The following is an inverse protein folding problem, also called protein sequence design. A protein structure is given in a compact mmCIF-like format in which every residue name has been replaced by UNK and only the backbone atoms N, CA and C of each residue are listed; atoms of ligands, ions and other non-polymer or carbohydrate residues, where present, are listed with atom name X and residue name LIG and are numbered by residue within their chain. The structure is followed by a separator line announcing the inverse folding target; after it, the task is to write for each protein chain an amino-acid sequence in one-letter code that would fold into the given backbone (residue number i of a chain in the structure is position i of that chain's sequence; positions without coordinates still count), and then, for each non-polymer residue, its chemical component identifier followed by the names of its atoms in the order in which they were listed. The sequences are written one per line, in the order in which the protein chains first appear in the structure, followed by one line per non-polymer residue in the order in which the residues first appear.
data_IF_862565653810
#
_entry.id   IF_862565653810
#
_cell.length_a   1.000
_cell.length_b   1.000
_cell.length_c   1.000
_cell.angle_alpha   90.00
_cell.angle_beta   90.00
_cell.angle_gamma   90.00
#
_symmetry.space_group_name_H-M   'P 1'
#
loop_
_entity.id
_entity.type
_entity.pdbx_description
1 polymer ?
#
# COMPACT_ATOMS: atom_id res chain seq x y z
N UNK A 1 -53.65 1.72 30.73
CA UNK A 1 -52.52 1.18 30.10
C UNK A 1 -52.66 0.81 28.52
N UNK A 2 -53.67 1.15 27.86
CA UNK A 2 -53.43 1.65 26.17
C UNK A 2 -52.08 2.41 25.77
N UNK A 3 -52.59 3.60 26.10
CA UNK A 3 -51.50 4.69 26.27
C UNK A 3 -50.43 4.63 26.35
N UNK A 4 -49.86 3.96 27.20
CA UNK A 4 -47.79 3.43 27.27
C UNK A 4 -47.93 2.59 26.45
N UNK A 5 -48.75 1.60 26.11
CA UNK A 5 -48.57 0.44 24.83
C UNK A 5 -48.29 1.50 23.66
N UNK A 6 -48.60 2.56 23.56
CA UNK A 6 -48.99 3.36 21.98
C UNK A 6 -47.81 4.42 22.38
N UNK A 7 -47.19 4.79 23.33
CA UNK A 7 -45.86 5.87 23.50
C UNK A 7 -44.32 4.65 23.25
N UNK A 8 -44.96 3.73 24.07
CA UNK A 8 -43.56 2.82 23.87
C UNK A 8 -43.27 2.05 22.42
N UNK A 9 -44.49 2.07 21.58
CA UNK A 9 -44.42 1.36 20.02
C UNK A 9 -44.01 2.67 19.21
N UNK A 10 -44.66 3.83 19.02
CA UNK A 10 -43.91 4.93 18.58
C UNK A 10 -42.36 4.74 18.63
N UNK A 11 -42.11 5.17 19.88
CA UNK A 11 -40.45 5.30 20.46
C UNK A 11 -39.55 4.42 19.50
N UNK A 12 -40.38 2.81 19.42
CA UNK A 12 -39.71 2.00 19.11
C UNK A 12 -39.53 2.43 17.76
N UNK A 13 -40.51 2.31 17.17
CA UNK A 13 -40.71 2.29 15.69
C UNK A 13 -39.94 4.05 15.17
N UNK A 14 -39.52 5.02 15.83
CA UNK A 14 -38.60 6.06 15.63
C UNK A 14 -37.00 5.52 15.74
N UNK A 15 -36.89 4.71 16.80
CA UNK A 15 -35.41 4.50 16.80
C UNK A 15 -35.35 3.52 15.57
N UNK A 16 -35.85 2.36 15.14
CA UNK A 16 -36.16 1.04 14.11
C UNK A 16 -35.72 2.48 12.79
N UNK A 17 -36.58 3.85 12.20
CA UNK A 17 -36.56 4.71 10.99
C UNK A 17 -35.55 5.22 11.40
N UNK A 18 -34.90 5.49 12.32
CA UNK A 18 -33.94 6.37 11.97
C UNK A 18 -32.33 5.75 12.43
N UNK A 19 -32.65 4.36 12.60
CA UNK A 19 -31.19 3.61 12.25
C UNK A 19 -31.56 3.01 10.70
N UNK A 20 -32.23 2.73 10.46
CA UNK A 20 -32.79 2.53 8.63
C UNK A 20 -32.16 3.78 8.03
N UNK A 21 -32.52 4.77 8.23
CA UNK A 21 -32.39 5.88 7.70
C UNK A 21 -30.41 6.24 7.49
N UNK A 22 -29.76 5.78 8.62
CA UNK A 22 -28.55 5.65 8.75
C UNK A 22 -27.47 4.66 8.13
N UNK A 23 -28.15 3.26 8.15
CA UNK A 23 -27.68 2.21 7.38
C UNK A 23 -27.76 2.88 6.13
N UNK A 24 -28.89 2.94 5.46
CA UNK A 24 -28.97 3.60 3.98
C UNK A 24 -28.23 4.40 3.44
N UNK A 25 -27.85 5.43 4.33
CA UNK A 25 -26.72 6.11 4.24
C UNK A 25 -25.06 6.02 3.98
N UNK A 26 -25.01 5.07 4.92
CA UNK A 26 -23.56 4.27 5.36
C UNK A 26 -23.42 3.31 4.16
N UNK A 27 -24.86 2.49 4.02
CA UNK A 27 -24.65 1.80 2.46
C UNK A 27 -24.49 2.15 1.07
N UNK A 28 -24.79 3.16 1.06
CA UNK A 28 -24.83 3.74 -0.48
C UNK A 28 -23.44 4.30 -0.99
N UNK A 29 -22.93 4.40 0.19
CA UNK A 29 -21.26 4.99 0.10
C UNK A 29 -20.03 3.60 0.27
N UNK A 30 -20.46 2.51 1.03
CA UNK A 30 -20.08 1.40 0.90
C UNK A 30 -20.45 0.56 -0.29
N UNK A 31 -21.42 0.32 -1.08
CA UNK A 31 -21.42 -0.45 -1.73
C UNK A 31 -20.75 0.22 -3.28
N UNK A 32 -20.73 1.00 -3.41
CA UNK A 32 -19.75 1.95 -4.38
C UNK A 32 -18.45 1.85 -4.20
N UNK A 33 -17.83 1.46 -2.79
CA UNK A 33 -15.95 1.43 -2.56
C UNK A 33 -16.46 -0.44 -2.64
N UNK A 34 -17.60 -1.07 -2.45
CA UNK A 34 -17.30 -2.32 -2.45
C UNK A 34 -17.06 -3.10 -4.47
N UNK A 35 -17.57 -2.68 -4.90
CA UNK A 35 -17.26 -2.89 -6.27
C UNK A 35 -16.07 -2.34 -6.97
N UNK A 36 -15.47 -1.30 -6.51
CA UNK A 36 -14.27 -0.40 -6.22
C UNK A 36 -12.85 -1.29 -6.19
N UNK A 37 -13.29 -1.98 -4.68
CA UNK A 37 -12.01 -3.00 -4.07
C UNK A 37 -12.62 -4.32 -4.72
N UNK A 38 -13.30 -4.94 -5.10
CA UNK A 38 -13.48 -6.22 -5.72
C UNK A 38 -12.89 -5.78 -7.01
N UNK A 39 -12.60 -5.02 -7.74
CA UNK A 39 -12.20 -4.61 -9.37
C UNK A 39 -10.86 -4.19 -8.88
N UNK A 40 -10.31 -3.49 -7.95
CA UNK A 40 -9.21 -3.17 -7.75
C UNK A 40 -7.65 -4.72 -7.05
N UNK A 41 -9.15 -5.63 -6.39
CA UNK A 41 -8.06 -7.20 -6.28
C UNK A 41 -8.34 -8.21 -7.42
N UNK A 42 -9.61 -8.04 -8.44
CA UNK A 42 -8.83 -8.78 -9.81
C UNK A 42 -7.82 -8.16 -10.61
N UNK A 43 -7.79 -6.93 -10.87
CA UNK A 43 -6.93 -6.16 -11.48
C UNK A 43 -5.57 -6.46 -10.98
N UNK A 44 -5.74 -6.70 -9.63
CA UNK A 44 -4.12 -6.71 -8.87
C UNK A 44 -4.34 -8.73 -9.02
N UNK A 45 -4.75 -9.17 -8.84
CA UNK A 45 -4.32 -10.74 -9.47
C UNK A 45 -3.89 -11.23 -10.87
N UNK A 46 -4.91 -10.73 -11.92
CA UNK A 46 -4.58 -10.11 -13.22
C UNK A 46 -2.70 -9.99 -13.05
N UNK A 47 -2.30 -8.88 -13.22
CA UNK A 47 -1.10 -8.39 -12.97
C UNK A 47 -0.07 -9.10 -12.00
N UNK A 48 -0.68 -9.74 -11.22
CA UNK A 48 0.08 -10.67 -10.77
C UNK A 48 1.01 -9.02 -9.64
N UNK A 49 0.18 -8.33 -9.47
CA UNK A 49 0.68 -7.43 -7.87
C UNK A 49 0.50 -7.95 -6.45
N UNK A 50 0.75 -8.90 -5.95
CA UNK A 50 1.09 -9.49 -5.27
C UNK A 50 2.59 -9.99 -4.71
N UNK A 51 2.80 -9.19 -3.59
CA UNK A 51 3.82 -9.86 -2.40
C UNK A 51 3.42 -11.37 -1.98
N UNK A 52 4.38 -12.30 -2.46
CA UNK A 52 4.74 -13.78 -2.73
C UNK A 52 5.40 -13.89 -1.46
N UNK A 53 5.31 -14.99 -0.88
CA UNK A 53 6.48 -16.19 0.33
C UNK A 53 7.76 -15.89 0.49
N UNK A 54 7.81 -16.04 -1.34
CA UNK A 54 9.02 -16.59 -1.79
C UNK A 54 9.72 -14.67 -2.05
N UNK A 55 9.06 -13.81 -2.61
CA UNK A 55 9.53 -12.25 -3.00
C UNK A 55 10.02 -12.00 -1.68
N UNK A 56 9.24 -12.21 -0.53
CA UNK A 56 9.45 -11.81 0.70
C UNK A 56 10.91 -12.21 1.73
N UNK A 57 10.97 -13.84 1.08
CA UNK A 57 12.05 -14.42 1.31
C UNK A 57 13.75 -13.54 0.62
N UNK A 58 13.32 -13.50 -0.77
CA UNK A 58 14.15 -13.27 -1.57
C UNK A 58 15.04 -11.09 -0.92
N UNK A 59 13.60 -10.56 -0.78
CA UNK A 59 14.26 -9.56 -0.08
C UNK A 59 14.54 -8.97 0.93
N UNK A 60 14.56 -9.92 1.65
CA UNK A 60 15.43 -10.28 3.06
C UNK A 60 16.70 -10.88 3.00
N UNK A 61 17.01 -11.77 2.26
CA UNK A 61 17.89 -12.64 2.09
C UNK A 61 19.18 -11.58 1.53
N UNK A 62 18.80 -11.53 0.31
CA UNK A 62 19.63 -10.49 -0.56
C UNK A 62 20.28 -9.41 0.27
N UNK A 63 19.27 -8.90 1.04
CA UNK A 63 19.67 -7.63 1.56
C UNK A 63 20.76 -7.66 2.82
N UNK A 64 20.24 -9.11 3.72
CA UNK A 64 21.23 -9.46 4.65
C UNK A 64 22.66 -10.08 4.16
N UNK A 65 22.40 -10.48 3.05
CA UNK A 65 23.59 -11.00 2.11
C UNK A 65 24.81 -10.01 2.05
N UNK A 66 24.03 -9.05 1.38
CA UNK A 66 24.93 -7.86 1.12
C UNK A 66 25.75 -6.83 2.07
N UNK A 67 24.53 -6.72 3.11
CA UNK A 67 24.98 -5.77 4.22
C UNK A 67 25.15 -5.79 5.62
N UNK A 68 25.18 -7.65 5.69
CA UNK A 68 25.38 -8.15 7.00
C UNK A 68 25.66 -9.98 6.65
N UNK A 69 26.95 -9.94 5.67
CA UNK A 69 28.20 -10.89 5.51
C UNK A 69 28.56 -12.20 6.76
N UNK A 70 27.87 -12.88 7.02
CA UNK A 70 27.93 -14.26 7.87
C UNK A 70 26.93 -14.49 8.18
N UNK A 71 25.50 -13.18 8.16
CA UNK A 71 23.94 -13.93 8.27
C UNK A 71 23.76 -15.71 7.84
N UNK A 72 23.26 -16.18 8.51
CA UNK A 72 22.68 -17.53 7.88
C UNK A 72 21.31 -17.95 7.64
N UNK A 73 20.88 -18.45 6.21
CA UNK A 73 19.83 -18.67 6.55
C UNK A 73 19.63 -20.16 5.99
N UNK A 74 19.19 -21.01 6.42
CA UNK A 74 19.47 -22.27 6.67
C UNK A 74 18.04 -23.15 5.78
N UNK A 75 17.54 -23.07 4.82
CA UNK A 75 16.67 -23.72 4.64
C UNK A 75 16.21 -25.32 5.17
N UNK A 76 15.24 -25.70 5.69
CA UNK A 76 15.22 -26.86 6.44
C UNK A 76 14.21 -27.95 5.35
N UNK A 77 13.29 -27.74 4.34
CA UNK A 77 12.95 -28.55 3.61
C UNK A 77 12.62 -27.29 2.01
N UNK A 78 13.63 -27.87 0.70
CA UNK A 78 13.13 -27.22 -0.20
C UNK A 78 11.45 -27.20 -0.77
N UNK A 79 11.08 -27.64 -0.27
CA UNK A 79 9.24 -27.75 -0.56
C UNK A 79 8.79 -26.53 0.17
N UNK A 80 9.31 -25.88 1.27
CA UNK A 80 8.64 -25.26 2.45
C UNK A 80 9.62 -24.19 2.38
N UNK A 81 8.96 -22.96 2.65
CA UNK A 81 9.48 -21.54 3.07
C UNK A 81 9.69 -21.66 4.48
N UNK A 82 10.98 -22.71 5.18
CA UNK A 82 11.28 -22.49 6.78
C UNK A 82 12.49 -22.64 6.66
N UNK A 83 12.93 -21.77 7.41
CA UNK A 83 14.64 -21.59 7.45
C UNK A 83 15.02 -21.42 9.09
N UNK A 84 16.05 -22.12 9.60
CA UNK A 84 16.85 -21.73 10.81
C UNK A 84 17.78 -20.30 9.99
N UNK A 85 16.94 -19.05 11.21
CA UNK A 85 18.05 -17.98 10.39
C UNK A 85 19.06 -17.69 11.87
N UNK A 86 20.25 -16.91 11.52
CA UNK A 86 21.55 -16.54 12.14
C UNK A 86 21.78 -15.36 12.20
N UNK A 87 21.37 -14.55 12.72
CA UNK A 87 21.88 -12.94 12.27
C UNK A 87 23.42 -12.52 13.24
N UNK A 88 23.91 -12.14 12.28
CA UNK A 88 25.47 -11.55 12.81
C UNK A 88 25.57 -10.88 13.77
N UNK A 89 26.24 -11.08 14.56
CA UNK A 89 26.39 -9.56 15.94
C UNK A 89 25.56 -8.25 15.83
N UNK A 90 26.47 -8.06 14.24
CA UNK A 90 26.26 -6.30 13.93
C UNK A 90 24.61 -6.50 13.85
N UNK A 91 24.11 -7.13 12.90
CA UNK A 91 22.54 -7.30 12.86
C UNK A 91 21.63 -6.96 13.35
N UNK A 92 22.02 -8.36 14.77
CA UNK A 92 21.58 -8.41 15.89
C UNK A 92 21.56 -6.89 16.65
N UNK A 93 22.27 -6.68 16.65
CA UNK A 93 23.04 -5.21 17.80
C UNK A 93 21.96 -3.91 17.21
N UNK A 94 21.97 -3.89 15.66
CA UNK A 94 21.01 -2.64 14.86
C UNK A 94 19.37 -3.16 14.97
N UNK A 95 19.02 -4.24 14.63
CA UNK A 95 18.13 -5.06 14.81
C UNK A 95 17.54 -4.32 16.09
N UNK A 96 17.87 -4.96 16.94
CA UNK A 96 17.36 -4.24 18.74
C UNK A 96 17.46 -3.30 18.97
N UNK A 97 17.76 -2.39 18.39
CA UNK A 97 17.71 -1.04 18.27
C UNK A 97 17.05 -0.35 17.28
N UNK A 98 16.46 -1.01 16.63
CA UNK A 98 15.42 -0.50 15.82
C UNK A 98 14.10 -1.08 16.39
N UNK A 99 13.80 -2.55 17.10
CA UNK A 99 12.48 -2.94 17.88
C UNK A 99 12.43 -2.00 18.94
N UNK A 100 13.69 -1.72 19.51
CA UNK A 100 13.15 -0.51 21.08
C UNK A 100 12.70 0.13 20.33
N UNK A 101 13.42 1.09 19.53
CA UNK A 101 12.89 2.09 18.76
C UNK A 101 11.57 2.39 18.09
N UNK A 102 10.65 1.24 17.82
CA UNK A 102 9.24 1.52 17.45
C UNK A 102 8.62 0.31 18.41
N UNK A 103 9.04 -0.14 19.44
CA UNK A 103 8.03 -0.61 20.55
C UNK A 103 7.60 -2.12 19.97
N UNK A 104 8.56 -2.56 19.38
CA UNK A 104 8.47 -4.28 18.60
C UNK A 104 8.74 -5.39 19.55
N UNK A 105 8.93 -5.39 20.25
CA UNK A 105 9.84 -6.65 21.57
C UNK A 105 8.94 -7.75 21.38
N UNK A 106 7.46 -7.25 21.41
CA UNK A 106 6.23 -8.43 21.51
C UNK A 106 6.52 -9.86 19.86
N UNK A 107 6.92 -8.87 19.21
CA UNK A 107 6.83 -9.59 17.93
C UNK A 107 7.69 -10.57 16.94
N UNK A 108 9.07 -10.29 17.47
CA UNK A 108 10.44 -11.26 17.06
C UNK A 108 11.16 -11.50 18.11
N UNK A 109 11.44 -12.94 17.86
CA UNK A 109 12.59 -13.45 18.58
C UNK A 109 14.21 -13.19 18.53
N UNK A 110 14.52 -12.71 16.92
CA UNK A 110 15.52 -12.91 15.97
C UNK A 110 16.83 -11.48 16.70
N UNK A 111 16.13 -10.76 17.18
CA UNK A 111 16.88 -9.95 17.98
C UNK A 111 17.54 -10.30 19.01
N UNK A 112 17.26 -11.52 19.80
CA UNK A 112 17.72 -12.34 20.71
C UNK A 112 18.91 -12.86 20.73
N UNK A 113 19.84 -12.94 21.71
CA UNK A 113 20.58 -13.60 21.90
C UNK A 113 21.08 -15.26 22.00
N UNK A 114 19.99 -15.44 22.52
CA UNK A 114 19.57 -16.97 22.98
C UNK A 114 17.65 -17.00 22.26
N UNK A 115 17.99 -18.04 21.30
CA UNK A 115 18.55 -18.72 20.89
C UNK A 115 19.87 -18.44 19.80
N UNK A 116 20.64 -19.32 19.53
CA UNK A 116 21.33 -18.92 18.33
C UNK A 116 20.85 -18.38 17.18
N UNK A 117 20.36 -19.53 17.10
CA UNK A 117 19.31 -19.78 15.56
C UNK A 117 18.03 -19.93 16.24
N UNK A 118 16.79 -18.78 14.89
CA UNK A 118 15.49 -19.08 15.08
C UNK A 118 15.08 -19.72 14.30
N UNK A 119 13.89 -20.84 14.20
CA UNK A 119 13.14 -21.18 13.08
C UNK A 119 12.49 -19.95 12.50
N UNK A 120 12.36 -19.51 11.09
CA UNK A 120 11.44 -18.70 10.63
C UNK A 120 10.67 -19.44 9.17
N UNK A 121 8.98 -18.59 9.40
CA UNK A 121 8.92 -19.58 8.18
C UNK A 121 7.88 -18.49 7.55
N UNK A 122 8.61 -17.84 5.71
CA UNK A 122 8.18 -17.42 5.31
C UNK A 122 6.54 -17.55 5.16
N UNK A 123 5.75 -16.76 5.17
CA UNK A 123 4.21 -16.45 4.92
C UNK A 123 3.61 -15.18 4.31
N UNK A 124 3.71 -14.44 3.96
CA UNK A 124 2.29 -13.13 3.92
C UNK A 124 0.87 -13.77 3.94
N UNK A 125 0.56 -14.54 5.04
CA UNK A 125 -0.74 -14.68 5.17
C UNK A 125 -1.17 -13.61 6.92
N UNK A 126 -1.72 -12.34 6.91
CA UNK A 126 -1.60 -12.12 8.44
C UNK A 126 -2.94 -12.87 9.26
N UNK A 127 -2.48 -13.40 10.29
CA UNK A 127 -3.55 -14.27 10.95
C UNK A 127 -3.37 -15.91 11.60
N UNK A 128 -2.58 -16.01 11.38
CA UNK A 128 -1.65 -18.22 10.99
C UNK A 128 -1.70 -17.74 12.78
N UNK A 129 -2.52 -18.93 13.26
CA UNK A 129 -2.10 -19.03 14.74
C UNK A 129 -0.55 -19.38 14.82
N UNK A 130 -0.17 -18.47 16.08
CA UNK A 130 1.26 -18.39 16.29
C UNK A 130 1.51 -19.44 17.37
N UNK A 131 2.80 -21.10 16.08
CA UNK A 131 3.36 -21.83 16.70
C UNK A 131 4.23 -21.65 17.33
N UNK A 132 4.62 -22.30 18.36
CA UNK A 132 5.23 -21.63 19.41
C UNK A 132 7.32 -21.85 18.94
N UNK A 133 6.90 -23.16 17.91
CA UNK A 133 8.46 -23.23 17.39
C UNK A 133 9.32 -22.34 16.35
N UNK A 134 7.65 -21.80 15.83
CA UNK A 134 8.46 -21.06 14.20
C UNK A 134 7.83 -19.39 14.19
N UNK A 135 8.64 -18.62 13.99
CA UNK A 135 8.23 -17.17 13.63
C UNK A 135 7.73 -16.71 12.39
N UNK A 136 6.84 -16.75 12.63
CA UNK A 136 6.14 -16.02 11.12
C UNK A 136 6.55 -14.68 10.27
N UNK A 137 7.65 -15.00 9.42
CA UNK A 137 7.82 -13.85 8.64
C UNK A 137 6.71 -13.43 7.56
N UNK A 138 6.13 -12.32 7.81
CA UNK A 138 5.00 -12.26 6.79
C UNK A 138 5.56 -10.45 6.71
N UNK A 139 5.12 -9.81 5.51
CA UNK A 139 5.13 -8.42 5.34
C UNK A 139 4.72 -7.25 6.08
N UNK A 140 4.78 -7.56 7.68
CA UNK A 140 4.76 -7.10 8.73
C UNK A 140 5.65 -7.06 9.93
N UNK A 141 5.78 -7.98 9.50
CA UNK A 141 7.03 -8.27 10.56
C UNK A 141 8.28 -7.29 10.51
N UNK A 142 8.83 -7.24 11.95
CA UNK A 142 9.82 -6.35 12.17
C UNK A 142 10.97 -6.64 11.19
N UNK A 143 11.00 -7.89 11.20
CA UNK A 143 12.29 -8.25 10.27
C UNK A 143 12.21 -6.93 8.88
N UNK A 144 11.03 -7.53 8.69
CA UNK A 144 10.83 -6.57 6.60
C UNK A 144 11.11 -5.16 7.24
N UNK A 145 10.31 -4.43 8.04
CA UNK A 145 10.59 -3.16 8.27
C UNK A 145 11.89 -2.52 8.70
N UNK A 146 12.58 -3.37 9.33
CA UNK A 146 14.30 -3.07 9.40
C UNK A 146 15.26 -3.17 8.31
N UNK A 147 14.64 -3.87 7.65
CA UNK A 147 15.25 -4.19 6.28
C UNK A 147 14.72 -2.66 5.02
N UNK A 148 13.72 -2.51 5.21
CA UNK A 148 12.67 -1.02 4.28
C UNK A 148 13.64 -0.03 5.00
N UNK A 149 13.65 0.32 6.24
CA UNK A 149 14.42 1.48 7.09
C UNK A 149 15.83 1.62 6.66
N UNK A 150 16.43 0.35 7.14
CA UNK A 150 18.00 0.63 6.46
C UNK A 150 18.25 0.51 5.01
N UNK A 151 17.38 0.56 4.01
CA UNK A 151 17.68 0.94 2.48
C UNK A 151 17.14 2.09 2.44
N UNK A 152 16.18 2.26 3.13
CA UNK A 152 16.02 4.00 2.67
C UNK A 152 16.77 4.84 3.51
N UNK A 153 17.29 4.21 4.55
CA UNK A 153 18.09 5.33 5.25
C UNK A 153 19.59 5.58 4.31
N UNK A 154 20.14 3.99 3.76
CA UNK A 154 21.36 4.04 2.97
C UNK A 154 21.06 5.23 1.70
N UNK A 155 21.47 6.05 1.96
CA UNK A 155 21.23 6.97 0.29
C UNK A 155 22.03 6.92 -0.77
N UNK A 156 22.17 5.95 -0.78
CA UNK A 156 23.28 5.16 -2.11
C UNK A 156 22.10 5.08 -2.96
N UNK A 157 21.73 5.57 -4.04
CA UNK A 157 20.80 5.07 -4.94
C UNK A 157 20.46 3.85 -5.71
N UNK A 158 19.95 3.17 -5.46
CA UNK A 158 19.96 1.85 -5.50
C UNK A 158 19.39 1.31 -7.39
N UNK A 159 19.88 2.33 -8.07
CA UNK A 159 19.99 2.37 -9.19
C UNK A 159 21.36 1.58 -10.06
N UNK A 160 20.90 0.59 -9.79
CA UNK A 160 21.82 -0.39 -10.64
C UNK A 160 21.38 -0.99 -11.48
N UNK A 161 21.54 0.00 -13.16
CA UNK A 161 21.16 -1.06 -14.29
C UNK A 161 21.34 -2.49 -13.75
N UNK A 162 20.16 -3.24 -14.61
CA UNK A 162 20.05 -4.66 -14.18
C UNK A 162 20.28 -5.46 -15.36
N UNK A 163 20.48 -6.64 -15.58
CA UNK A 163 20.51 -7.40 -16.62
C UNK A 163 19.76 -8.72 -16.77
N UNK A 164 18.86 -8.67 -17.14
CA UNK A 164 17.90 -10.24 -16.48
C UNK A 164 17.66 -10.84 -17.92
N UNK A 165 17.66 -12.03 -17.82
CA UNK A 165 17.12 -13.41 -18.83
C UNK A 165 16.19 -13.76 -18.81
N UNK A 166 15.29 -14.22 -19.54
CA UNK A 166 13.90 -14.92 -19.58
C UNK A 166 13.69 -15.58 -20.11
N UNK A 167 13.22 -16.93 -19.72
CA UNK A 167 12.58 -18.08 -20.56
C UNK A 167 11.19 -17.60 -21.62
N UNK A 168 11.06 -17.73 -22.62
CA UNK A 168 9.68 -17.53 -23.73
C UNK A 168 9.30 -18.07 -22.79
N UNK A 169 9.12 -19.48 -22.33
CA UNK A 169 7.97 -19.91 -21.90
C UNK A 169 7.12 -19.42 -20.74
N UNK A 170 8.26 -18.37 -20.16
CA UNK A 170 7.56 -17.85 -18.54
C UNK A 170 7.01 -16.36 -18.77
N UNK A 171 6.95 -16.42 -20.62
CA UNK A 171 6.52 -15.11 -20.80
C UNK A 171 5.73 -15.14 -22.00
N UNK A 172 4.23 -15.83 -22.10
CA UNK A 172 3.74 -15.79 -23.63
C UNK A 172 2.74 -14.52 -23.82
N UNK A 173 3.04 -14.53 -25.39
CA UNK A 173 2.94 -13.33 -25.80
C UNK A 173 3.80 -12.47 -26.18
N UNK A 174 4.55 -12.26 -25.32
CA UNK A 174 6.18 -11.32 -25.83
C UNK A 174 6.95 -11.78 -26.58
N UNK A 175 7.18 -11.18 -27.95
CA UNK A 175 8.40 -11.96 -29.16
C UNK A 175 9.85 -11.76 -28.15
N UNK A 176 10.52 -12.96 -28.83
CA UNK A 176 11.81 -12.77 -28.60
C UNK A 176 12.54 -11.61 -28.66
N UNK A 177 13.63 -11.25 -28.07
CA UNK A 177 14.53 -10.04 -27.87
C UNK A 177 14.74 -9.38 -26.90
N UNK A 178 15.72 -8.47 -27.24
CA UNK A 178 16.43 -7.50 -26.16
C UNK A 178 15.53 -6.38 -26.09
N UNK A 179 15.41 -5.95 -24.48
CA UNK A 179 13.96 -5.00 -24.37
C UNK A 179 14.94 -4.12 -23.62
N UNK A 180 15.02 -2.54 -23.30
CA UNK A 180 15.21 -1.81 -22.26
C UNK A 180 14.07 -1.08 -21.44
N UNK A 181 14.37 -1.14 -20.18
CA UNK A 181 12.98 -1.02 -19.40
C UNK A 181 13.14 0.35 -18.26
N UNK A 182 12.51 1.11 -17.85
CA UNK A 182 12.45 2.05 -17.11
C UNK A 182 10.97 1.68 -15.77
N UNK A 183 11.11 1.89 -14.92
CA UNK A 183 10.68 1.54 -13.36
C UNK A 183 10.47 2.66 -12.50
N UNK A 184 9.59 3.55 -12.33
CA UNK A 184 9.37 4.79 -11.42
C UNK A 184 8.29 4.37 -10.75
N UNK A 185 8.45 4.36 -9.08
CA UNK A 185 7.39 4.69 -8.50
C UNK A 185 6.66 6.18 -8.51
N UNK A 186 5.74 5.96 -8.68
CA UNK A 186 4.61 7.15 -8.43
C UNK A 186 3.73 7.24 -7.05
N UNK A 187 3.79 8.14 -6.06
CA UNK A 187 3.18 8.34 -5.10
C UNK A 187 2.19 9.48 -5.00
N UNK A 188 1.27 9.06 -4.72
CA UNK A 188 0.34 10.32 -4.38
C UNK A 188 -0.68 10.38 -3.09
N UNK A 189 -0.61 11.32 -2.47
CA UNK A 189 -1.32 11.74 -1.53
C UNK A 189 -2.20 12.50 -1.64
N UNK A 190 -3.31 12.29 -0.82
CA UNK A 190 -4.50 13.32 -1.26
C UNK A 190 -5.78 12.43 -0.24
N UNK A 191 -7.34 12.64 -0.57
CA UNK A 191 -7.95 11.96 0.48
C UNK A 191 -7.84 10.32 0.21
N UNK A 192 -6.67 10.09 -0.64
CA UNK A 192 -6.35 8.30 -1.01
C UNK A 192 -5.12 8.97 -1.42
N UNK A 193 -4.50 7.52 -0.20
CA UNK A 193 -2.80 7.39 -0.76
C UNK A 193 -2.72 6.65 -1.95
N UNK A 194 -2.03 6.42 -2.83
CA UNK A 194 -1.96 5.61 -4.28
C UNK A 194 -0.37 5.57 -4.26
N UNK A 195 -0.12 4.32 -4.21
CA UNK A 195 0.96 3.87 -4.52
C UNK A 195 1.14 2.71 -6.06
N UNK A 196 2.01 3.29 -7.12
CA UNK A 196 1.74 3.05 -8.19
C UNK A 196 3.31 2.45 -8.78
N UNK A 197 3.49 1.18 -9.20
CA UNK A 197 4.89 1.54 -10.31
C UNK A 197 4.60 1.59 -11.53
N UNK A 198 4.63 2.53 -12.15
CA UNK A 198 5.11 2.69 -13.65
C UNK A 198 5.84 1.87 -14.43
N UNK A 199 5.66 1.56 -15.75
CA UNK A 199 6.81 0.56 -16.01
C UNK A 199 6.47 1.31 -17.77
N UNK A 200 7.24 1.43 -18.59
CA UNK A 200 7.83 1.19 -19.87
C UNK A 200 8.95 0.60 -20.32
N UNK A 201 8.44 0.19 -21.51
CA UNK A 201 9.50 -1.02 -22.21
C UNK A 201 9.37 -0.73 -23.88
N UNK A 202 10.48 -0.58 -24.31
CA UNK A 202 10.89 -0.72 -25.41
C UNK A 202 11.72 -1.74 -26.02
N UNK A 203 11.52 -2.58 -26.85
CA UNK A 203 12.70 -3.20 -27.80
C UNK A 203 13.73 -2.99 -28.21
N UNK A 204 14.58 -3.11 -27.96
CA UNK A 204 16.36 -2.75 -28.53
C UNK A 204 15.72 -2.97 -30.07
N UNK A 205 16.04 -3.66 -30.77
CA UNK A 205 16.26 -3.75 -31.94
C UNK A 205 14.94 -3.45 -33.43
N UNK A 206 13.74 -3.45 -32.60
CA UNK A 206 12.71 -3.35 -33.26
C UNK A 206 11.91 -2.36 -32.75
N UNK A 207 12.16 -1.18 -33.21
CA UNK A 207 10.87 0.17 -32.69
C UNK A 207 9.36 0.11 -32.83
N UNK A 208 9.04 -0.85 -34.14
CA UNK A 208 7.66 -1.19 -34.28
C UNK A 208 6.84 -2.63 -33.30
N UNK A 209 8.19 -3.05 -32.38
CA UNK A 209 7.61 -4.08 -31.34
C UNK A 209 7.05 -2.85 -29.86
N UNK A 210 5.99 -2.38 -29.90
CA UNK A 210 4.90 -1.84 -29.00
C UNK A 210 4.43 -2.44 -27.83
N UNK A 211 4.86 -2.47 -26.82
CA UNK A 211 4.17 -3.41 -25.84
C UNK A 211 2.86 -2.59 -25.27
N UNK A 212 2.12 -3.14 -24.84
CA UNK A 212 0.81 -2.42 -23.94
C UNK A 212 1.48 -2.02 -22.45
N UNK A 213 1.00 -0.93 -21.78
CA UNK A 213 1.33 -1.11 -20.20
C UNK A 213 1.04 -2.32 -19.64
N UNK A 214 0.50 -3.19 -19.84
CA UNK A 214 -0.32 -4.67 -18.89
C UNK A 214 0.93 -4.99 -19.39
N UNK A 215 1.45 -5.58 -20.69
CA UNK A 215 2.80 -6.47 -21.03
C UNK A 215 3.84 -6.04 -21.08
N UNK A 216 3.93 -4.86 -20.99
CA UNK A 216 5.07 -3.75 -20.16
C UNK A 216 5.35 -4.55 -18.52
N UNK A 217 4.10 -4.36 -17.80
CA UNK A 217 4.41 -4.48 -16.19
C UNK A 217 4.92 -5.75 -16.46
N UNK A 218 3.81 -7.00 -16.94
CA UNK A 218 3.95 -7.82 -16.95
C UNK A 218 5.28 -8.93 -17.15
N UNK A 219 6.07 -8.03 -18.25
CA UNK A 219 7.42 -8.38 -18.61
C UNK A 219 8.69 -8.11 -17.33
N UNK A 220 8.61 -6.53 -16.53
CA UNK A 220 9.14 -6.77 -15.61
C UNK A 220 8.95 -7.53 -14.28
N UNK A 221 7.52 -7.84 -14.09
CA UNK A 221 7.37 -8.07 -13.03
C UNK A 221 7.91 -9.79 -13.01
N UNK A 222 7.90 -10.91 -14.55
CA UNK A 222 7.97 -12.09 -14.57
C UNK A 222 9.81 -11.93 -14.28
N UNK A 223 10.21 -10.72 -14.47
CA UNK A 223 11.66 -10.58 -14.93
C UNK A 223 12.16 -10.95 -13.62
N UNK A 224 11.82 -9.74 -12.67
CA UNK A 224 12.25 -10.04 -10.97
C UNK A 224 11.49 -11.17 -10.40
N UNK A 225 11.48 -12.32 -10.50
CA UNK A 225 10.67 -13.36 -10.38
C UNK A 225 11.35 -14.77 -10.40
N UNK A 226 11.73 -15.07 -12.15
CA UNK A 226 12.12 -15.80 -12.57
C UNK A 226 13.19 -15.65 -13.56
N UNK A 227 13.61 -14.64 -13.59
CA UNK A 227 14.63 -13.99 -14.46
C UNK A 227 16.21 -14.57 -13.97
N UNK A 228 17.11 -14.54 -15.09
CA UNK A 228 18.30 -15.24 -14.38
C UNK A 228 19.70 -14.07 -14.70
N UNK A 229 20.28 -13.29 -14.02
CA UNK A 229 20.98 -12.44 -14.02
C UNK A 229 22.11 -12.95 -15.88
N UNK A 230 22.31 -11.62 -16.27
CA UNK A 230 22.13 -11.89 -17.85
C UNK A 230 23.79 -10.53 -17.79
N UNK A 231 25.08 -11.45 -17.23
CA UNK A 231 26.31 -11.20 -17.15
C UNK A 231 26.54 -10.99 -18.59
N UNK A 232 26.04 -10.90 -19.45
CA UNK A 232 26.75 -11.07 -20.96
C UNK A 232 26.53 -9.94 -21.38
N UNK A 233 25.27 -9.45 -21.14
CA UNK A 233 24.65 -8.06 -21.69
C UNK A 233 25.86 -7.02 -22.06
N UNK A 234 26.65 -6.63 -21.30
CA UNK A 234 27.34 -5.47 -22.00
C UNK A 234 28.35 -5.91 -22.80
N UNK A 235 28.67 -6.88 -23.75
CA UNK A 235 29.13 -7.16 -24.40
C UNK A 235 28.53 -7.70 -25.73
N UNK A 236 27.22 -7.94 -25.82
CA UNK A 236 26.30 -8.30 -26.82
C UNK A 236 25.24 -6.99 -27.38
N UNK A 237 24.95 -6.58 -26.07
CA UNK A 237 24.09 -5.15 -26.33
C UNK A 237 25.57 -3.81 -26.69
N UNK A 238 24.42 -2.81 -27.74
CA UNK A 238 24.69 -1.06 -28.10
C UNK A 238 24.14 -0.78 -26.62
N UNK A 239 25.29 -0.75 -26.05
CA UNK A 239 24.88 0.46 -24.48
C UNK A 239 24.43 2.08 -25.12
N UNK A 240 25.06 2.11 -26.28
CA UNK A 240 24.52 4.17 -26.77
C UNK A 240 23.04 3.78 -27.10
N UNK A 241 22.79 2.64 -27.86
CA UNK A 241 21.52 2.84 -28.29
C UNK A 241 20.49 2.50 -26.92
N UNK A 242 20.71 1.75 -26.20
CA UNK A 242 20.33 1.51 -24.98
C UNK A 242 20.01 2.71 -24.24
N UNK A 243 20.83 3.77 -23.70
CA UNK A 243 21.07 4.49 -23.39
C UNK A 243 19.87 5.79 -24.32
N UNK A 244 19.78 5.80 -24.86
CA UNK A 244 19.10 6.66 -26.06
C UNK A 244 17.34 6.17 -25.87
N UNK A 245 17.48 4.96 -26.06
CA UNK A 245 16.13 3.74 -25.80
C UNK A 245 15.20 4.66 -24.32
N UNK A 246 16.37 4.47 -23.57
CA UNK A 246 15.87 4.75 -21.59
C UNK A 246 15.49 6.05 -21.63
N UNK A 247 16.09 7.06 -22.08
CA UNK A 247 15.86 8.47 -22.47
C UNK A 247 15.02 8.54 -22.91
N UNK A 248 14.29 7.55 -23.99
CA UNK A 248 13.06 8.40 -24.38
C UNK A 248 11.89 7.96 -23.67
N UNK A 249 12.10 6.28 -23.12
CA UNK A 249 10.89 5.90 -21.74
C UNK A 249 11.06 6.31 -20.84
N UNK A 250 11.71 7.13 -20.29
CA UNK A 250 12.14 8.43 -19.18
C UNK A 250 10.90 9.54 -19.86
N UNK A 251 10.93 10.22 -20.98
CA UNK A 251 10.40 11.15 -21.12
C UNK A 251 8.70 11.01 -21.57
N UNK A 252 8.68 9.64 -21.95
CA UNK A 252 7.33 8.97 -22.08
C UNK A 252 6.74 9.02 -20.91
N UNK A 253 7.34 8.44 -20.15
CA UNK A 253 6.72 8.20 -18.31
C UNK A 253 6.45 9.98 -18.03
N UNK A 254 7.47 10.59 -18.23
CA UNK A 254 7.24 11.94 -17.75
C UNK A 254 5.78 12.51 -17.96
N UNK A 255 5.19 12.43 -19.48
CA UNK A 255 4.63 12.73 -19.92
C UNK A 255 2.90 12.10 -19.68
N UNK A 256 3.22 10.64 -19.11
CA UNK A 256 1.74 10.43 -18.90
C UNK A 256 1.96 10.42 -17.47
N UNK A 257 3.14 10.28 -16.57
CA UNK A 257 2.81 10.67 -15.01
C UNK A 257 1.70 12.11 -14.75
N UNK A 258 2.20 13.61 -16.05
CA UNK A 258 1.58 14.36 -15.79
C UNK A 258 -0.04 14.88 -15.62
N UNK A 259 -0.47 13.46 -16.92
CA UNK A 259 -1.66 13.13 -17.11
C UNK A 259 -2.35 12.47 -16.37
N UNK A 260 -1.69 11.38 -15.87
CA UNK A 260 -1.63 10.87 -14.96
C UNK A 260 -2.38 11.39 -13.46
N UNK A 261 -1.64 12.58 -13.09
CA UNK A 261 -1.86 13.44 -11.85
C UNK A 261 -2.98 14.52 -12.27
N UNK A 262 -2.81 14.70 -13.41
CA UNK A 262 -4.08 15.85 -13.82
C UNK A 262 -5.74 15.14 -13.44
N UNK A 263 -5.57 13.31 -14.39
CA UNK A 263 -6.96 12.94 -13.93
C UNK A 263 -7.33 12.72 -12.29
N UNK A 264 -6.38 12.09 -11.89
CA UNK A 264 -6.36 12.29 -10.33
C UNK A 264 -7.07 13.51 -9.42
N UNK A 265 -6.15 14.41 -9.85
CA UNK A 265 -6.50 16.24 -9.38
C UNK A 265 -8.08 15.97 -9.00
N UNK A 266 -8.98 16.15 -10.51
CA UNK A 266 -10.47 16.04 -10.97
C UNK A 266 -10.94 15.17 -10.14
N UNK A 267 -10.44 13.60 -9.65
CA UNK A 267 -10.88 12.77 -9.00
C UNK A 267 -11.05 12.84 -7.62
N UNK A 268 -9.98 13.00 -6.89
CA UNK A 268 -9.71 13.67 -5.89
C UNK A 268 -10.63 14.79 -5.16
N UNK A 269 -10.60 16.20 -6.35
CA UNK A 269 -11.78 17.29 -5.86
C UNK A 269 -13.13 16.89 -5.27
N UNK A 270 -13.87 15.74 -7.05
CA UNK A 270 -15.06 15.72 -6.71
C UNK A 270 -15.14 14.92 -5.69
N UNK A 271 -14.42 14.02 -5.23
CA UNK A 271 -14.41 13.26 -4.01
C UNK A 271 -14.69 14.20 -2.68
N UNK A 272 -13.93 15.29 -2.81
CA UNK A 272 -13.78 15.86 -1.82
C UNK A 272 -15.08 17.03 -1.41
N UNK A 273 -15.65 17.00 -2.83
CA UNK A 273 -16.90 17.95 -2.97
C UNK A 273 -17.78 17.04 -1.93
N UNK A 274 -17.69 15.48 -2.95
CA UNK A 274 -19.01 15.26 -2.09
C UNK A 274 -18.73 14.60 -0.24
N UNK A 275 -17.51 14.51 0.20
CA UNK A 275 -17.56 14.47 1.41
C UNK A 275 -17.43 15.57 2.21
N UNK A 276 -17.06 16.68 1.68
CA UNK A 276 -17.85 17.86 2.69
C UNK A 276 -18.97 18.11 2.71
N UNK A 277 -20.23 17.65 1.61
CA UNK A 277 -21.11 17.96 1.51
C UNK A 277 -21.93 16.84 1.95
N UNK A 278 -21.52 15.84 2.20
CA UNK A 278 -21.94 14.66 3.09
C UNK A 278 -22.03 15.16 4.37
N UNK A 279 -20.90 15.44 4.93
CA UNK A 279 -20.80 15.97 6.28
C UNK A 279 -21.25 17.22 6.43
N UNK A 280 -21.34 18.03 5.85
CA UNK A 280 -22.59 19.29 6.17
C UNK A 280 -23.86 18.74 6.15
N UNK A 281 -24.05 18.10 5.66
CA UNK A 281 -25.51 17.54 5.63
C UNK A 281 -26.05 16.88 6.58
N UNK A 282 -25.01 15.63 7.30
CA UNK A 282 -25.02 14.89 8.27
C UNK A 282 -24.67 16.28 9.84
N UNK A 283 -24.66 17.02 9.47
CA UNK A 283 -23.58 18.06 10.41
C UNK A 283 -24.97 18.72 10.90
N UNK A 284 -25.63 19.46 9.84
CA UNK A 284 -27.03 20.04 9.85
C UNK A 284 -28.27 19.28 10.55
N UNK A 285 -28.22 18.45 10.32
CA UNK A 285 -29.27 17.46 10.88
C UNK A 285 -29.27 16.96 12.59
N UNK A 286 -27.67 16.52 12.76
CA UNK A 286 -27.42 16.51 14.09
C UNK A 286 -27.31 18.32 15.19
N UNK A 287 -27.14 18.94 14.23
CA UNK A 287 -27.70 20.20 15.21
C UNK A 287 -28.29 20.29 15.44
N UNK A 288 -29.89 20.18 14.48
CA UNK A 288 -31.13 20.45 14.35
C UNK A 288 -32.01 19.55 15.80
N UNK A 289 -31.50 18.74 15.53
CA UNK A 289 -32.10 17.54 16.64
C UNK A 289 -31.48 18.35 18.29
N UNK A 290 -30.41 18.54 18.19
CA UNK A 290 -29.53 18.91 19.42
C UNK A 290 -30.34 20.30 19.60
N UNK A 291 -30.24 21.57 18.92
CA UNK A 291 -31.11 22.70 18.97
C UNK A 291 -32.28 22.87 19.63
N UNK A 292 -33.22 21.94 18.73
CA UNK A 292 -34.74 21.67 19.43
C UNK A 292 -34.51 20.86 20.38
N UNK A 293 -33.59 20.11 21.24
CA UNK A 293 -33.79 19.16 22.88
C UNK A 293 -33.46 20.79 23.68
N UNK A 294 -32.38 21.12 22.82
CA UNK A 294 -31.77 22.62 23.95
C UNK A 294 -33.07 23.83 24.05
N UNK A 295 -33.99 23.88 23.09
CA UNK A 295 -34.55 25.33 22.99
C UNK A 295 -36.11 24.12 24.05
N UNK A 296 -36.33 22.85 24.05
CA UNK A 296 -37.46 22.31 24.52
C UNK A 296 -36.86 22.43 26.51
N UNK A 297 -35.59 22.54 26.61
CA UNK A 297 -35.17 22.27 27.83
C UNK A 297 -35.09 23.73 28.83
N UNK A 298 -34.86 24.68 27.69
CA UNK A 298 -34.95 26.02 28.24
C UNK A 298 -36.03 26.24 28.66
N UNK A 299 -37.39 26.01 27.56
CA UNK A 299 -38.54 26.31 27.76
C UNK A 299 -39.31 25.41 29.50
N UNK A 300 -38.49 24.39 30.06
CA UNK A 300 -38.92 23.65 30.77
C UNK A 300 -38.14 24.10 32.02
N UNK A 301 -37.47 25.08 32.15
CA UNK A 301 -36.58 25.98 32.92
C UNK A 301 -35.28 24.80 33.45
N UNK A 302 -34.87 23.87 32.56
CA UNK A 302 -34.22 23.09 32.84
C UNK A 302 -32.20 23.42 32.68
N UNK A 303 -32.56 24.38 33.62
CA UNK A 303 -30.89 25.48 32.96
C UNK A 303 -29.74 24.51 32.87
N UNK A 304 -29.41 23.85 34.37
CA UNK A 304 -28.08 22.77 34.52
C UNK A 304 -28.57 21.40 33.03
N UNK A 305 -29.05 21.22 32.62
CA UNK A 305 -29.45 20.29 31.70
C UNK A 305 -28.66 21.07 30.15
N UNK A 306 -29.65 21.99 29.88
CA UNK A 306 -29.52 22.67 28.85
C UNK A 306 -27.84 23.47 28.30
N UNK A 307 -27.38 23.98 29.86
CA UNK A 307 -25.72 23.90 29.71
C UNK A 307 -24.84 22.67 28.99
N UNK A 308 -25.21 21.11 29.54
CA UNK A 308 -24.84 20.00 28.98
C UNK A 308 -24.86 20.11 27.68
N UNK A 309 -26.20 20.39 27.43
CA UNK A 309 -26.89 20.72 25.57
C UNK A 309 -26.07 21.36 24.30
N UNK A 310 -25.60 22.44 25.14
CA UNK A 310 -24.60 23.46 24.54
C UNK A 310 -23.55 22.89 24.57
N UNK A 311 -22.99 22.43 25.45
CA UNK A 311 -21.41 22.01 25.16
C UNK A 311 -21.28 20.47 23.87
N UNK A 312 -22.35 20.14 24.27
CA UNK A 312 -22.35 18.67 23.32
C UNK A 312 -22.66 19.27 21.75
N UNK A 313 -23.62 20.64 21.22
CA UNK A 313 -23.49 21.28 19.96
C UNK A 313 -22.21 21.85 20.18
N UNK A 314 -21.27 22.52 20.80
CA UNK A 314 -20.04 23.33 20.57
C UNK A 314 -19.46 22.00 20.06
N UNK A 315 -19.13 20.96 20.67
CA UNK A 315 -17.94 19.75 20.60
C UNK A 315 -18.23 18.88 19.42
N UNK A 316 -19.82 19.10 18.94
CA UNK A 316 -19.95 18.57 17.96
C UNK A 316 -19.54 19.33 16.55
N UNK A 317 -19.69 20.59 16.67
CA UNK A 317 -18.99 21.94 16.16
C UNK A 317 -17.65 21.88 15.79
N UNK A 318 -16.85 22.03 16.41
CA UNK A 318 -15.45 21.43 16.60
C UNK A 318 -14.90 20.18 15.95
N UNK A 319 -15.37 19.20 16.61
CA UNK A 319 -15.15 17.96 15.70
C UNK A 319 -15.41 17.90 13.75
N UNK A 320 -16.57 18.28 13.72
CA UNK A 320 -16.92 18.81 11.67
C UNK A 320 -15.65 19.35 11.74
N UNK A 321 -15.47 20.69 12.35
CA UNK A 321 -14.50 21.93 11.47
C UNK A 321 -12.84 21.25 11.26
N UNK A 322 -12.86 20.38 12.77
CA UNK A 322 -11.92 19.71 12.24
C UNK A 322 -11.67 18.61 10.74
N UNK A 323 -12.40 17.74 11.06
CA UNK A 323 -12.44 16.90 9.71
C UNK A 323 -12.78 17.26 8.36
N UNK A 324 -13.64 18.97 8.36
CA UNK A 324 -13.41 19.79 6.90
C UNK A 324 -12.07 20.35 6.91
N UNK A 325 -11.37 20.13 7.82
CA UNK A 325 -9.83 20.79 7.82
C UNK A 325 -9.16 19.77 7.42
N UNK A 326 -9.18 18.79 7.52
CA UNK A 326 -9.19 17.20 7.08
C UNK A 326 -9.31 17.46 5.70
N UNK A 327 -10.35 16.85 5.25
CA UNK A 327 -10.51 16.85 3.95
C UNK A 327 -9.92 18.07 3.18
N UNK A 328 -9.90 19.65 3.55
CA UNK A 328 -9.28 20.42 2.63
C UNK A 328 -7.63 20.28 2.29
N UNK A 329 -7.09 20.16 3.32
CA UNK A 329 -5.71 19.27 3.47
C UNK A 329 -5.50 18.22 2.57
N UNK A 330 -6.22 17.62 2.74
CA UNK A 330 -6.26 16.41 2.19
C UNK A 330 -6.78 16.48 0.13
N UNK A 331 -7.36 17.80 -0.05
CA UNK A 331 -8.11 18.00 -1.23
C UNK A 331 -6.85 18.53 -2.25
N UNK A 332 -5.78 19.05 -1.50
CA UNK A 332 -4.75 19.68 -2.04
C UNK A 332 -3.47 18.13 -2.15
N UNK A 333 -3.42 17.65 -3.60
CA UNK A 333 -2.35 16.22 -3.80
C UNK A 333 -0.83 16.78 -4.17
N UNK A 334 -0.35 15.53 -3.33
CA UNK A 334 1.02 16.11 -3.05
C UNK A 334 1.57 14.70 -3.17
N UNK A 335 2.23 15.00 -4.35
CA UNK A 335 2.52 13.60 -5.65
C UNK A 335 3.80 14.28 -5.63
N UNK A 336 4.91 12.94 -5.81
CA UNK A 336 6.43 12.77 -5.74
C UNK A 336 6.06 11.53 -7.51
N UNK A 337 7.46 11.43 -7.91
CA UNK A 337 7.49 10.08 -8.15
C UNK A 337 8.95 10.12 -8.22
N UNK A 338 10.15 8.53 -8.34
CA UNK A 338 10.95 8.45 -8.10
C UNK A 338 11.29 7.32 -9.26
N UNK A 339 12.47 7.33 -9.76
CA UNK A 339 12.87 6.24 -10.61
C UNK A 339 13.19 5.38 -9.43
N UNK A 340 13.40 3.80 -9.91
CA UNK A 340 13.48 3.03 -9.28
C UNK A 340 14.53 1.75 -9.63
N UNK A 341 14.33 1.78 -11.05
CA UNK A 341 15.51 0.78 -11.68
C UNK A 341 15.25 0.91 -13.55
N UNK A 342 16.59 0.77 -13.56
CA UNK A 342 16.52 0.27 -15.49
C UNK A 342 17.49 -0.49 -15.65
N UNK A 343 17.10 -0.85 -16.86
CA UNK A 343 17.84 -1.96 -17.42
C UNK A 343 17.51 -2.70 -18.43
N UNK A 344 18.31 -3.92 -19.22
CA UNK A 344 17.68 -5.00 -20.44
C UNK A 344 17.48 -5.99 -19.65
N UNK A 345 16.41 -6.78 -20.82
CA UNK A 345 15.63 -8.06 -20.40
C UNK A 345 15.68 -8.64 -21.32
N UNK A 346 16.57 -9.78 -21.72
CA UNK A 346 16.75 -10.95 -23.08
C UNK A 346 15.92 -11.94 -22.75
N UNK A 347 14.57 -12.21 -23.52
CA UNK A 347 13.72 -12.91 -23.63
C UNK A 347 14.31 -13.83 -24.96
N UNK A 348 14.92 -15.56 -24.17
CA UNK A 348 15.06 -16.21 -24.97
C UNK A 348 14.43 -17.71 -25.60
#
# INVERSE_FOLDING_TARGET
QEEARISQTEQAIAIIKAQEEKLEEEAGNLVAHGHYILDQIRAARELERTITSKDLFSYIYDFFLKEYVGSEFIQLDPDELVFDVKLTEKAKFEFDSFVKKNHLQRFTRLNRFYPEKVRCRFRNKVGSERTEREEIISQFHPLVRFVSEKISDSAIGYYSPVSVELNRQDIPGIAPGVYVFAVERWSVQGLRDIERLHVEVRNLNDASVVLTDEEAERLVTNAARQGKDWLSAPAVVDLDMAVDLIEECMDESESKYEKYIRQLWHENNDRADIQEKSLRHHQDRQLEKLEGLLSRQLSEGKEAVARMTRGRIDALKGRMEQKLLEINRRRELRHHKQEICIGLIRVS
#
